data_IF_926862331433
#
_entry.id   IF_926862331433
#
_cell.length_a   1.000
_cell.length_b   1.000
_cell.length_c   1.000
_cell.angle_alpha   90.00
_cell.angle_beta   90.00
_cell.angle_gamma   90.00
#
_symmetry.space_group_name_H-M   'P 1'
#
loop_
_entity.id
_entity.type
_entity.pdbx_description
1 polymer ?
#
# COMPACT_ATOMS: atom_id res chain seq x y z
N UNK A 1 48.37 63.18 24.99
CA UNK A 1 47.56 62.42 25.52
C UNK A 1 46.58 62.04 24.79
N UNK A 2 46.96 60.90 23.65
CA UNK A 2 45.50 60.87 22.48
C UNK A 2 44.53 59.67 23.39
N UNK A 3 43.38 59.53 23.38
CA UNK A 3 42.38 58.61 24.57
C UNK A 3 41.97 58.39 23.16
N UNK A 4 42.16 56.94 22.49
CA UNK A 4 41.64 55.94 21.60
C UNK A 4 39.95 55.63 21.82
N UNK A 5 39.03 55.84 21.49
CA UNK A 5 37.96 55.20 21.95
C UNK A 5 37.04 53.96 20.45
N UNK A 6 37.87 52.81 21.26
CA UNK A 6 37.61 51.52 20.24
C UNK A 6 35.81 51.35 20.80
N UNK A 7 35.08 51.46 19.45
CA UNK A 7 33.87 51.12 19.05
C UNK A 7 33.77 49.60 18.63
N UNK A 8 32.88 48.72 19.33
CA UNK A 8 33.16 47.72 19.67
C UNK A 8 31.51 47.60 18.41
N UNK A 9 30.99 47.28 17.49
CA UNK A 9 30.26 46.67 16.73
C UNK A 9 29.70 45.51 17.63
N UNK A 10 28.57 45.79 17.28
CA UNK A 10 28.27 44.10 17.91
C UNK A 10 27.45 43.89 16.62
N UNK A 11 27.59 42.94 16.09
CA UNK A 11 26.92 42.35 14.75
C UNK A 11 26.14 41.58 15.19
N UNK A 12 24.73 41.66 15.11
CA UNK A 12 23.46 40.36 15.50
C UNK A 12 23.02 39.69 14.36
N UNK A 13 23.72 38.72 14.34
CA UNK A 13 23.34 37.59 13.45
C UNK A 13 21.70 37.52 13.35
N UNK A 14 20.85 37.97 13.13
CA UNK A 14 19.40 37.08 12.78
C UNK A 14 19.59 35.93 12.86
N UNK A 15 19.24 35.07 13.11
CA UNK A 15 18.63 33.49 12.81
C UNK A 15 17.64 33.45 11.83
N UNK A 16 17.61 33.42 10.41
CA UNK A 16 16.79 33.63 9.79
C UNK A 16 16.56 31.56 9.98
N UNK A 17 15.39 31.55 10.27
CA UNK A 17 14.88 30.16 10.53
C UNK A 17 14.21 30.42 9.29
N UNK A 18 14.32 28.68 8.36
CA UNK A 18 13.43 28.55 6.99
C UNK A 18 12.42 28.64 7.37
N UNK A 19 11.43 29.01 6.42
CA UNK A 19 10.08 28.52 6.62
C UNK A 19 9.37 27.26 6.79
N UNK A 20 8.79 26.92 7.55
CA UNK A 20 8.18 25.72 7.61
C UNK A 20 7.52 25.52 6.71
N UNK A 21 7.94 24.69 5.57
CA UNK A 21 7.33 24.30 4.34
C UNK A 21 6.02 23.46 4.72
N UNK A 22 5.03 23.86 5.34
CA UNK A 22 3.69 23.24 5.57
C UNK A 22 3.54 22.49 3.65
N UNK A 23 3.37 21.14 3.63
CA UNK A 23 3.41 20.80 2.69
C UNK A 23 2.07 20.55 2.43
N UNK A 24 1.37 21.37 1.59
CA UNK A 24 -0.35 21.37 0.92
C UNK A 24 -0.54 19.86 1.51
N UNK A 25 -1.29 19.15 2.10
CA UNK A 25 -1.95 18.12 2.17
C UNK A 25 -2.57 17.79 0.91
N UNK A 26 -2.88 19.00 -0.20
CA UNK A 26 -3.73 18.91 -1.60
C UNK A 26 -2.27 18.76 -2.36
N UNK A 27 -0.72 18.42 -2.39
CA UNK A 27 0.00 18.37 -3.05
C UNK A 27 0.78 17.40 -2.93
N UNK A 28 0.09 16.28 -2.48
CA UNK A 28 0.84 14.53 -2.07
C UNK A 28 -0.02 13.37 -2.82
N UNK A 29 0.65 13.16 -4.10
CA UNK A 29 0.10 12.51 -4.83
C UNK A 29 -1.09 11.50 -4.16
N UNK A 30 -0.52 10.63 -2.81
CA UNK A 30 -1.19 9.95 -2.92
C UNK A 30 -2.38 10.34 -1.71
N UNK A 31 -2.74 11.54 -1.19
CA UNK A 31 -4.05 12.36 -0.63
C UNK A 31 -4.86 12.36 -2.23
N UNK A 32 -4.27 12.79 -2.98
CA UNK A 32 -4.77 13.22 -4.20
C UNK A 32 -5.60 11.64 -4.81
N UNK A 33 -4.92 10.49 -4.51
CA UNK A 33 -5.27 9.17 -5.26
C UNK A 33 -6.50 8.60 -4.20
N UNK A 34 -6.44 8.78 -2.69
CA UNK A 34 -6.98 8.21 -2.08
C UNK A 34 -8.30 8.52 -2.17
N UNK A 35 -8.18 10.16 -1.85
CA UNK A 35 -9.69 11.34 -2.00
C UNK A 35 -10.34 11.44 -3.24
N UNK A 36 -9.93 11.16 -4.18
CA UNK A 36 -10.60 10.78 -5.45
C UNK A 36 -10.06 12.08 -6.07
N UNK A 37 -9.08 12.31 -6.05
CA UNK A 37 -8.65 14.20 -6.63
C UNK A 37 -7.68 14.36 -7.37
N UNK A 38 -6.98 12.52 -7.89
CA UNK A 38 -6.21 12.30 -8.75
C UNK A 38 -6.49 12.88 -10.17
N UNK A 39 -5.54 12.90 -10.92
CA UNK A 39 -5.88 13.33 -12.59
C UNK A 39 -5.85 11.53 -13.30
N UNK A 40 -6.13 11.72 -14.08
CA UNK A 40 -5.79 10.18 -14.86
C UNK A 40 -4.70 9.65 -14.66
N UNK A 41 -4.55 8.20 -14.99
CA UNK A 41 -3.54 7.34 -14.75
C UNK A 41 -2.74 7.85 -15.28
N UNK A 42 -1.11 7.84 -15.30
CA UNK A 42 -0.17 7.95 -15.94
C UNK A 42 1.13 7.13 -16.80
N UNK A 43 0.64 5.91 -15.66
CA UNK A 43 1.21 4.65 -15.83
C UNK A 43 1.05 4.23 -17.27
N UNK A 44 1.14 2.76 -17.39
CA UNK A 44 0.77 2.04 -18.95
C UNK A 44 0.28 0.71 -17.89
N UNK A 45 -0.52 0.00 -19.12
CA UNK A 45 -0.98 -0.82 -18.59
C UNK A 45 0.02 -2.43 -19.31
N UNK A 46 0.19 -3.55 -19.06
CA UNK A 46 0.89 -4.58 -19.26
C UNK A 46 0.83 -5.88 -19.35
N UNK A 47 0.62 -6.74 -19.76
CA UNK A 47 0.80 -7.88 -19.82
C UNK A 47 1.81 -8.68 -19.34
N UNK A 48 1.55 -9.27 -18.85
CA UNK A 48 2.80 -10.12 -17.55
C UNK A 48 2.26 -11.46 -17.27
N UNK A 49 1.05 -12.17 -16.89
CA UNK A 49 0.92 -13.54 -16.82
C UNK A 49 0.76 -14.23 -18.01
N UNK A 50 1.24 -14.95 -18.20
CA UNK A 50 1.48 -15.73 -19.56
C UNK A 50 0.00 -16.86 -19.45
N UNK A 51 -0.04 -17.79 -18.30
CA UNK A 51 -1.02 -18.21 -17.87
C UNK A 51 -2.85 -17.85 -17.65
N UNK A 52 -2.51 -16.23 -18.02
CA UNK A 52 -3.96 -15.82 -18.06
C UNK A 52 -3.63 -14.33 -19.20
N UNK A 53 -3.74 -14.55 -20.73
CA UNK A 53 -3.07 -13.31 -21.40
C UNK A 53 -4.08 -12.55 -21.93
N UNK A 54 -5.09 -12.45 -20.90
CA UNK A 54 -6.18 -11.19 -20.63
C UNK A 54 -5.88 -10.69 -19.41
N UNK A 55 -4.87 -11.01 -18.06
CA UNK A 55 -4.45 -10.09 -17.01
C UNK A 55 -3.82 -9.45 -17.54
N UNK A 56 -4.06 -8.22 -17.30
CA UNK A 56 -3.92 -6.67 -18.02
C UNK A 56 -2.95 -6.17 -16.47
N UNK A 57 -2.02 -6.05 -15.79
CA UNK A 57 -1.61 -5.02 -14.94
C UNK A 57 -1.28 -3.71 -15.08
N UNK A 58 -1.02 -3.10 -14.29
CA UNK A 58 -0.45 -1.66 -14.79
C UNK A 58 0.70 -1.23 -13.94
N UNK A 59 1.43 -0.30 -14.66
CA UNK A 59 2.97 -0.28 -14.00
C UNK A 59 2.89 1.47 -14.21
N UNK A 60 3.32 1.91 -12.92
CA UNK A 60 3.98 2.94 -12.99
C UNK A 60 5.46 2.89 -12.34
N UNK A 61 6.22 4.03 -13.00
CA UNK A 61 7.71 4.11 -12.56
C UNK A 61 8.14 5.47 -12.08
N UNK A 62 8.58 5.11 -10.60
CA UNK A 62 9.57 6.51 -10.57
C UNK A 62 9.89 7.73 -11.85
N UNK A 63 10.16 9.03 -11.76
CA UNK A 63 11.43 9.44 -12.36
C UNK A 63 12.66 9.33 -11.64
N UNK A 64 14.13 8.90 -12.79
CA UNK A 64 15.11 8.89 -12.31
C UNK A 64 15.39 7.55 -12.95
N UNK A 65 17.03 7.20 -12.41
CA UNK A 65 17.77 5.97 -13.19
C UNK A 65 17.86 4.87 -12.12
N UNK A 66 16.95 4.64 -11.11
CA UNK A 66 16.93 3.87 -10.34
C UNK A 66 18.35 3.06 -9.11
N UNK A 67 18.16 2.23 -8.96
CA UNK A 67 17.44 0.81 -8.54
C UNK A 67 16.70 1.60 -7.73
N UNK A 68 15.43 1.21 -7.93
CA UNK A 68 14.02 1.39 -7.26
C UNK A 68 13.02 0.16 -6.58
N UNK A 69 12.67 0.12 -5.23
CA UNK A 69 12.19 -0.87 -4.86
C UNK A 69 10.90 -1.04 -5.56
N UNK A 70 10.14 -2.30 -5.09
CA UNK A 70 8.86 -2.66 -5.76
C UNK A 70 7.54 -2.98 -5.14
N UNK A 71 6.67 -2.24 -4.56
CA UNK A 71 5.00 -2.37 -4.80
C UNK A 71 4.75 -3.03 -5.33
N UNK A 72 3.95 -4.26 -5.07
CA UNK A 72 3.09 -5.07 -5.83
C UNK A 72 1.38 -4.68 -5.25
N UNK A 73 0.34 -4.22 -5.83
CA UNK A 73 -0.54 -3.27 -5.61
C UNK A 73 -2.13 -4.66 -5.97
N UNK A 74 -2.56 -4.74 -4.71
CA UNK A 74 -3.67 -5.87 -4.98
C UNK A 74 -5.28 -5.26 -4.93
N UNK A 75 -5.63 -5.07 -6.10
CA UNK A 75 -6.94 -4.84 -5.93
C UNK A 75 -8.40 -4.91 -4.85
N UNK A 76 -9.70 -4.55 -4.63
CA UNK A 76 -9.91 -4.47 -4.45
C UNK A 76 -11.18 -5.54 -5.14
N UNK A 77 -12.70 -5.88 -4.53
CA UNK A 77 -13.27 -6.71 -4.95
C UNK A 77 -14.33 -6.17 -6.14
N UNK A 78 -14.11 -5.00 -6.76
CA UNK A 78 -14.34 -5.05 -7.85
C UNK A 78 -13.50 -4.70 -9.38
N UNK A 79 -11.96 -5.41 -8.73
CA UNK A 79 -11.05 -5.57 -9.88
C UNK A 79 -10.03 -4.16 -9.81
N UNK A 80 -9.07 -4.25 -11.04
CA UNK A 80 -8.03 -2.98 -11.55
C UNK A 80 -8.99 -1.89 -11.94
N UNK A 81 -9.41 -1.31 -11.04
CA UNK A 81 -10.39 -0.11 -11.67
C UNK A 81 -9.25 1.18 -11.72
N UNK A 82 -9.43 1.98 -11.57
CA UNK A 82 -9.13 3.87 -12.00
C UNK A 82 -8.46 3.97 -10.74
N UNK A 83 -8.97 3.99 -9.31
CA UNK A 83 -8.23 4.36 -8.01
C UNK A 83 -7.30 3.67 -7.85
N UNK A 84 -7.21 2.14 -8.33
CA UNK A 84 -5.47 1.40 -8.04
C UNK A 84 -4.93 2.08 -8.70
N UNK A 85 -5.10 2.29 -10.15
CA UNK A 85 -4.11 2.32 -10.99
C UNK A 85 -3.53 4.19 -10.62
N UNK A 86 -4.29 4.84 -10.13
CA UNK A 86 -3.87 6.25 -9.72
C UNK A 86 -3.22 6.57 -8.21
N UNK A 87 -3.01 5.25 -7.18
CA UNK A 87 -2.25 4.77 -6.16
C UNK A 87 -1.24 4.21 -6.80
N UNK A 88 -1.45 3.58 -8.17
CA UNK A 88 0.35 3.09 -8.30
C UNK A 88 0.90 4.21 -8.89
N UNK A 89 0.39 5.26 -9.44
CA UNK A 89 1.12 6.73 -9.73
C UNK A 89 1.95 7.35 -8.80
N UNK A 90 0.79 7.42 -7.73
CA UNK A 90 1.15 8.13 -6.54
C UNK A 90 2.54 7.50 -5.92
N UNK A 91 2.73 6.20 -5.76
CA UNK A 91 3.52 5.09 -5.28
C UNK A 91 4.93 4.93 -5.89
N UNK A 92 4.65 5.76 -7.39
CA UNK A 92 5.80 5.70 -8.27
C UNK A 92 6.62 7.34 -8.26
N UNK A 93 5.45 8.44 -7.87
CA UNK A 93 5.99 9.89 -7.36
C UNK A 93 6.48 9.37 -5.93
N UNK A 94 6.32 8.33 -4.90
CA UNK A 94 6.92 8.25 -3.96
C UNK A 94 8.56 7.32 -3.37
N UNK A 95 8.89 7.16 -4.62
CA UNK A 95 10.02 6.29 -5.25
C UNK A 95 10.02 4.74 -5.63
N UNK A 96 8.76 4.03 -5.52
CA UNK A 96 8.54 2.84 -5.97
C UNK A 96 8.31 2.63 -7.60
N UNK A 97 8.77 1.41 -7.70
CA UNK A 97 8.47 0.86 -8.70
C UNK A 97 6.82 0.34 -8.28
N UNK A 98 5.40 0.41 -8.99
CA UNK A 98 4.19 0.38 -8.26
C UNK A 98 3.61 -0.38 -9.32
N UNK A 99 3.33 -2.29 -9.28
CA UNK A 99 2.57 -2.74 -10.22
C UNK A 99 1.50 -3.03 -9.67
N UNK A 100 0.07 -2.76 -9.98
CA UNK A 100 -0.92 -3.31 -9.81
C UNK A 100 -1.65 -4.47 -10.41
N UNK A 101 -1.50 -5.52 -9.73
CA UNK A 101 -1.90 -6.95 -10.14
C UNK A 101 -3.34 -6.91 -10.74
N UNK A 102 -3.73 -7.47 -12.45
CA UNK A 102 -5.03 -7.87 -12.28
C UNK A 102 -5.39 -9.89 -12.17
N UNK A 103 -5.98 -9.70 -11.28
CA UNK A 103 -6.47 -11.08 -10.98
C UNK A 103 -7.93 -11.54 -11.35
N UNK A 104 -8.90 -10.75 -12.36
CA UNK A 104 -9.58 -11.28 -12.60
C UNK A 104 -9.85 -10.87 -14.02
N UNK A 105 -8.60 -10.95 -15.03
CA UNK A 105 -7.99 -11.03 -16.60
C UNK A 105 -8.74 -10.10 -17.38
N UNK A 106 -8.96 -8.59 -17.02
CA UNK A 106 -9.09 -7.88 -17.70
C UNK A 106 -10.53 -6.88 -17.41
N UNK A 107 -11.33 -8.10 -16.00
CA UNK A 107 -12.97 -7.92 -15.75
C UNK A 107 -13.02 -6.73 -14.14
N UNK A 108 -13.99 -6.00 -14.44
CA UNK A 108 -14.55 -4.94 -13.32
C UNK A 108 -15.71 -5.11 -12.99
N UNK A 109 -16.17 -5.27 -11.75
CA UNK A 109 -17.89 -5.24 -11.11
C UNK A 109 -18.02 -4.08 -11.10
N UNK A 110 -19.25 -3.43 -11.34
CA UNK A 110 -19.98 -2.33 -11.24
C UNK A 110 -21.18 -2.53 -10.34
N UNK A 111 -21.68 -3.91 -9.98
CA UNK A 111 -22.39 -4.35 -9.00
C UNK A 111 -21.92 -4.85 -7.75
N UNK A 112 -22.76 -4.83 -6.74
CA UNK A 112 -22.75 -5.72 -5.84
C UNK A 112 -22.66 -7.30 -6.26
N UNK A 113 -23.42 -7.62 -6.91
CA UNK A 113 -23.50 -9.30 -7.18
C UNK A 113 -22.54 -9.69 -8.26
N UNK A 114 -22.00 -8.84 -9.27
CA UNK A 114 -20.72 -8.96 -10.49
C UNK A 114 -19.66 -8.64 -9.42
N UNK A 115 -19.64 -8.05 -8.37
CA UNK A 115 -18.19 -8.27 -7.28
C UNK A 115 -18.25 -9.36 -6.97
N UNK A 116 -19.08 -9.73 -6.42
CA UNK A 116 -19.67 -11.34 -5.57
C UNK A 116 -18.79 -12.37 -6.06
N UNK A 117 -19.27 -12.15 -7.63
CA UNK A 117 -18.93 -13.23 -8.08
C UNK A 117 -18.00 -13.32 -9.24
N UNK A 118 -16.84 -12.35 -9.07
CA UNK A 118 -15.41 -11.71 -9.37
C UNK A 118 -14.37 -12.45 -7.82
N UNK A 119 -14.99 -12.22 -7.14
CA UNK A 119 -14.27 -12.30 -5.85
C UNK A 119 -14.57 -14.41 -5.90
N UNK A 120 -15.51 -14.75 -6.46
CA UNK A 120 -16.05 -16.34 -5.86
C UNK A 120 -14.86 -16.80 -6.98
N UNK A 121 -15.24 -16.20 -8.48
CA UNK A 121 -14.52 -17.40 -9.34
C UNK A 121 -12.66 -16.87 -9.03
N UNK A 122 -12.24 -15.60 -8.11
CA UNK A 122 -10.59 -15.66 -8.04
C UNK A 122 -10.80 -16.65 -6.79
N UNK A 123 -11.10 -16.79 -5.92
CA UNK A 123 -11.23 -17.69 -4.52
C UNK A 123 -11.21 -19.13 -4.54
N UNK A 124 -12.01 -19.47 -6.23
CA UNK A 124 -11.42 -21.01 -6.60
C UNK A 124 -10.58 -21.67 -7.06
N UNK A 125 -9.57 -20.86 -7.34
CA UNK A 125 -7.75 -21.05 -7.72
C UNK A 125 -7.36 -19.97 -6.80
N UNK A 126 -6.69 -20.28 -5.78
CA UNK A 126 -5.86 -19.88 -4.69
C UNK A 126 -4.18 -20.23 -5.54
N UNK A 127 -4.16 -21.07 -5.87
CA UNK A 127 -2.63 -21.48 -6.73
C UNK A 127 -2.66 -20.66 -7.81
N UNK A 128 -3.76 -19.97 -8.59
CA UNK A 128 -3.25 -19.36 -9.90
C UNK A 128 -3.37 -17.36 -9.11
N UNK A 129 -3.84 -17.33 -8.23
CA UNK A 129 -3.60 -15.91 -7.55
C UNK A 129 -2.31 -16.19 -7.21
N UNK A 130 -1.72 -17.08 -6.50
CA UNK A 130 -0.32 -16.76 -5.81
C UNK A 130 0.40 -16.76 -7.38
N UNK A 131 0.54 -18.04 -8.45
CA UNK A 131 1.32 -17.92 -9.23
C UNK A 131 0.79 -16.11 -10.52
N UNK A 132 -0.16 -15.56 -10.09
CA UNK A 132 -0.27 -14.43 -10.66
C UNK A 132 0.76 -13.22 -10.47
N UNK A 133 0.60 -13.26 -8.67
CA UNK A 133 1.54 -12.51 -8.17
C UNK A 133 2.78 -12.51 -7.82
N UNK A 134 3.33 -14.11 -8.30
CA UNK A 134 4.53 -14.52 -8.52
C UNK A 134 5.05 -13.68 -9.96
N UNK A 135 4.12 -13.99 -10.67
CA UNK A 135 4.52 -13.64 -12.13
C UNK A 135 4.81 -12.17 -12.52
N UNK A 136 3.96 -10.80 -11.27
CA UNK A 136 4.06 -9.73 -11.39
C UNK A 136 5.24 -9.52 -10.49
N UNK A 137 6.15 -9.93 -9.66
CA UNK A 137 7.05 -9.72 -9.30
C UNK A 137 8.51 -9.98 -10.34
N UNK A 138 7.56 -11.27 -10.87
CA UNK A 138 9.24 -11.58 -12.21
C UNK A 138 9.30 -10.69 -12.87
N UNK A 139 8.27 -10.22 -13.68
CA UNK A 139 8.06 -9.51 -14.65
C UNK A 139 9.01 -7.93 -14.13
N UNK A 140 8.21 -7.41 -13.10
CA UNK A 140 8.61 -6.22 -12.45
C UNK A 140 10.69 -6.08 -12.33
N UNK A 141 10.78 -7.35 -12.12
CA UNK A 141 12.49 -7.48 -11.89
C UNK A 141 13.15 -7.43 -13.11
N UNK A 142 12.60 -8.62 -14.21
CA UNK A 142 13.20 -8.62 -15.33
C UNK A 142 13.32 -7.48 -16.31
N UNK A 143 11.97 -6.70 -16.13
CA UNK A 143 12.05 -4.90 -16.85
C UNK A 143 11.89 -4.03 -16.84
N UNK A 144 12.43 -3.95 -15.57
CA UNK A 144 11.93 -2.40 -14.64
C UNK A 144 13.95 -2.17 -14.07
N UNK A 145 13.76 -1.05 -13.72
CA UNK A 145 15.19 -0.74 -12.81
C UNK A 145 15.25 -1.39 -11.54
N UNK A 146 14.45 -2.47 -11.24
CA UNK A 146 13.96 -2.99 -9.77
C UNK A 146 15.36 -3.29 -8.84
N UNK A 147 15.50 -3.13 -7.55
CA UNK A 147 16.04 -3.22 -6.86
C UNK A 147 16.44 -4.46 -6.39
N UNK A 148 15.33 -5.60 -7.17
CA UNK A 148 15.07 -7.18 -6.50
C UNK A 148 14.06 -7.39 -5.26
N UNK A 149 13.70 -6.05 -4.52
CA UNK A 149 12.99 -6.28 -3.41
C UNK A 149 11.57 -5.61 -3.30
N UNK A 150 10.42 -6.26 -3.11
CA UNK A 150 8.90 -6.21 -3.53
C UNK A 150 8.34 -5.79 -2.13
N UNK A 151 7.14 -5.46 -1.58
CA UNK A 151 5.90 -5.90 -0.91
C UNK A 151 4.92 -6.11 -1.36
N UNK A 152 3.82 -6.82 -0.94
CA UNK A 152 2.43 -6.51 -1.64
C UNK A 152 1.22 -5.63 -0.98
N UNK A 153 1.20 -5.31 -1.22
CA UNK A 153 -0.27 -4.47 -0.17
C UNK A 153 -1.44 -4.84 -1.05
N UNK A 154 -2.40 -4.86 -0.26
CA UNK A 154 -3.96 -5.10 -0.86
C UNK A 154 -4.39 -4.62 0.50
N UNK A 155 -6.23 -3.96 -0.41
CA UNK A 155 -7.14 -3.48 0.32
C UNK A 155 -8.80 -4.53 0.13
N UNK A 156 -9.52 -4.83 1.18
CA UNK A 156 -10.22 -5.38 1.70
C UNK A 156 -10.61 -6.54 0.84
N UNK A 157 -11.12 -7.30 -0.15
CA UNK A 157 -10.63 -8.34 -1.10
C UNK A 157 -8.95 -8.46 -1.15
N UNK A 158 -8.15 -7.73 -1.74
CA UNK A 158 -6.56 -7.71 -1.86
C UNK A 158 -5.89 -7.53 -0.83
N UNK A 159 -6.84 -6.96 0.83
CA UNK A 159 -5.90 -7.13 1.92
C UNK A 159 -6.12 -8.99 1.93
N UNK A 160 -7.02 -9.17 2.12
CA UNK A 160 -6.85 -10.98 2.20
C UNK A 160 -5.93 -11.58 1.58
N UNK A 161 -5.85 -11.31 -0.13
CA UNK A 161 -5.10 -11.75 -0.88
C UNK A 161 -3.52 -11.72 -0.55
N UNK A 162 -3.15 -10.41 0.04
CA UNK A 162 -1.98 -10.28 0.12
C UNK A 162 -1.45 -11.39 1.48
N UNK A 163 -2.75 -11.22 2.33
CA UNK A 163 -1.67 -12.36 3.46
C UNK A 163 -1.61 -13.92 2.93
N UNK A 164 -2.56 -13.84 1.99
CA UNK A 164 -2.83 -15.70 1.47
C UNK A 164 -1.60 -15.97 0.68
N UNK A 165 -1.29 -14.55 0.41
CA UNK A 165 0.54 -14.75 -1.04
C UNK A 165 1.44 -14.75 -0.02
N UNK A 166 1.60 -14.09 0.98
CA UNK A 166 2.58 -14.36 2.53
C UNK A 166 2.65 -15.22 2.92
N UNK A 167 1.82 -16.29 2.56
CA UNK A 167 1.35 -17.75 3.46
C UNK A 167 1.86 -18.52 2.28
N UNK A 168 1.77 -18.54 1.01
CA UNK A 168 2.05 -19.25 -0.05
C UNK A 168 3.08 -18.71 -1.46
N UNK A 169 3.62 -17.43 -0.81
CA UNK A 169 4.94 -17.40 -1.35
C UNK A 169 6.34 -16.59 -0.58
N UNK A 170 7.36 -16.52 -0.86
CA UNK A 170 8.55 -16.17 -0.78
C UNK A 170 8.90 -14.96 -1.39
N UNK A 171 8.45 -14.66 -2.51
CA UNK A 171 8.84 -14.03 -3.65
C UNK A 171 8.65 -12.08 -3.14
N UNK A 172 8.76 -11.93 -1.95
CA UNK A 172 8.49 -10.73 -1.63
C UNK A 172 9.35 -10.36 0.17
N UNK A 173 9.10 -9.40 0.30
CA UNK A 173 9.84 -9.05 1.86
C UNK A 173 9.15 -8.25 2.59
N UNK A 174 8.44 -7.90 2.40
CA UNK A 174 6.97 -7.28 2.98
C UNK A 174 5.00 -7.41 2.96
N UNK A 175 4.68 -7.68 3.45
CA UNK A 175 2.44 -7.63 3.76
C UNK A 175 1.96 -6.78 4.36
N UNK A 176 1.53 -5.93 3.27
CA UNK A 176 0.64 -4.75 4.27
C UNK A 176 -0.58 -5.37 3.71
N UNK A 177 -1.44 -5.14 4.81
CA UNK A 177 -3.21 -5.48 4.69
C UNK A 177 -3.94 -4.17 5.44
N UNK A 178 -4.93 -3.88 4.12
CA UNK A 178 -5.48 -3.36 4.93
C UNK A 178 -7.14 -3.53 4.84
N UNK A 179 -7.74 -3.47 6.25
CA UNK A 179 -8.91 -4.28 6.22
C UNK A 179 -9.49 -5.73 5.02
N UNK A 180 -8.52 -6.28 5.23
CA UNK A 180 -8.47 -7.88 4.64
C UNK A 180 -9.30 -8.97 5.59
N UNK A 181 -9.88 -9.80 5.23
CA UNK A 181 -10.00 -11.25 5.99
C UNK A 181 -8.76 -11.73 6.40
N UNK A 182 -8.54 -11.94 7.24
CA UNK A 182 -7.33 -12.80 8.55
C UNK A 182 -7.56 -13.92 8.34
N UNK A 183 -6.68 -14.79 8.98
CA UNK A 183 -6.58 -15.86 9.63
C UNK A 183 -5.67 -15.63 10.81
N UNK A 184 -6.24 -16.39 11.85
CA UNK A 184 -5.75 -16.52 13.48
C UNK A 184 -5.01 -17.91 13.83
N UNK A 185 -4.32 -18.73 12.62
CA UNK A 185 -4.04 -20.13 13.17
C UNK A 185 -2.43 -20.07 13.16
N UNK A 186 -2.30 -19.89 14.67
CA UNK A 186 -0.31 -19.84 14.73
C UNK A 186 0.46 -20.92 13.70
N UNK A 187 -0.03 -21.77 13.53
CA UNK A 187 0.83 -22.97 12.74
C UNK A 187 0.78 -22.01 11.16
N UNK A 188 -0.07 -22.00 11.05
CA UNK A 188 -0.06 -21.25 9.16
C UNK A 188 0.76 -20.12 9.61
N UNK A 189 0.66 -19.38 10.01
CA UNK A 189 1.54 -18.10 10.32
C UNK A 189 3.14 -18.57 10.24
N UNK A 190 3.34 -19.65 10.62
CA UNK A 190 4.94 -19.65 10.59
C UNK A 190 5.65 -20.02 9.18
N UNK A 191 4.90 -19.85 8.23
CA UNK A 191 5.09 -19.69 6.61
C UNK A 191 5.27 -18.12 6.36
N UNK A 192 5.25 -17.78 6.81
CA UNK A 192 5.80 -15.89 6.94
C UNK A 192 6.88 -15.76 7.24
N UNK A 193 7.80 -15.10 6.30
CA UNK A 193 9.08 -15.21 6.80
C UNK A 193 9.47 -13.37 6.84
N UNK A 194 8.52 -12.62 6.68
CA UNK A 194 8.64 -11.27 6.44
C UNK A 194 8.10 -10.19 7.71
N UNK A 195 8.16 -8.76 8.00
CA UNK A 195 7.22 -7.99 9.02
C UNK A 195 5.95 -7.97 8.11
N UNK A 196 5.01 -8.16 8.64
CA UNK A 196 3.38 -7.71 8.34
C UNK A 196 3.14 -6.31 8.88
N UNK A 197 2.23 -5.74 7.81
CA UNK A 197 1.48 -4.73 8.23
C UNK A 197 0.28 -4.58 8.21
N UNK A 198 -0.39 -3.82 9.57
CA UNK A 198 -2.13 -4.17 9.18
C UNK A 198 -2.65 -2.68 9.31
N UNK A 199 -3.57 -1.88 8.79
CA UNK A 199 -4.56 -0.99 8.99
C UNK A 199 -6.13 -1.85 8.88
N UNK A 200 -6.69 -1.50 10.25
CA UNK A 200 -7.75 -1.91 10.10
C UNK A 200 -9.21 -0.96 10.82
N UNK A 201 -10.39 -0.98 10.91
CA UNK A 201 -11.32 -0.08 11.03
C UNK A 201 -11.91 -0.34 12.43
N UNK A 202 -12.40 0.02 13.30
CA UNK A 202 -12.87 0.14 14.80
C UNK A 202 -14.48 -0.42 14.45
N UNK A 203 -14.79 0.19 13.30
CA UNK A 203 -16.77 -0.07 12.84
C UNK A 203 -16.79 -0.86 11.52
N UNK A 204 -15.83 -1.70 11.52
CA UNK A 204 -15.21 -2.40 9.82
C UNK A 204 -16.57 -3.88 10.65
N UNK A 205 -17.81 -3.60 10.07
CA UNK A 205 -18.80 -5.00 10.60
C UNK A 205 -18.14 -6.30 9.99
N UNK A 206 -17.30 -6.29 9.00
CA UNK A 206 -17.00 -7.42 8.08
C UNK A 206 -15.29 -7.90 8.50
N UNK A 207 -14.69 -7.44 9.37
CA UNK A 207 -13.76 -7.95 9.78
C UNK A 207 -13.41 -7.03 11.36
N UNK A 208 -14.32 -7.76 12.31
CA UNK A 208 -14.21 -7.23 14.06
C UNK A 208 -12.92 -7.19 14.60
N UNK A 209 -12.67 -6.15 15.35
CA UNK A 209 -11.70 -6.09 16.41
C UNK A 209 -11.17 -6.65 16.96
N UNK A 210 -12.10 -8.32 17.50
CA UNK A 210 -11.79 -9.40 17.97
C UNK A 210 -11.01 -9.82 17.10
N UNK A 211 -11.43 -10.31 15.86
CA UNK A 211 -10.66 -10.91 14.76
C UNK A 211 -9.18 -10.30 14.73
N UNK A 212 -9.06 -8.71 14.50
CA UNK A 212 -7.68 -8.38 14.50
C UNK A 212 -6.59 -8.51 15.31
N UNK A 213 -7.72 -8.15 16.72
CA UNK A 213 -6.66 -8.98 17.93
C UNK A 213 -6.13 -10.41 18.26
N UNK A 214 -7.11 -11.59 17.38
CA UNK A 214 -6.73 -12.52 17.47
C UNK A 214 -5.74 -12.74 16.17
N UNK A 215 -5.93 -12.54 15.04
CA UNK A 215 -4.44 -12.19 14.07
C UNK A 215 -3.51 -11.86 14.53
N UNK A 216 -3.07 -10.75 15.17
CA UNK A 216 -2.05 -10.11 16.10
C UNK A 216 -1.21 -11.26 16.91
N UNK A 217 -2.70 -12.03 18.14
CA UNK A 217 -1.67 -12.94 18.70
C UNK A 217 -1.57 -14.19 18.19
N UNK A 218 -2.18 -14.70 16.78
CA UNK A 218 -1.75 -15.48 16.05
C UNK A 218 -0.09 -15.65 15.57
N UNK A 219 -0.01 -14.32 15.00
CA UNK A 219 1.22 -13.90 14.55
C UNK A 219 2.32 -13.50 15.05
N UNK A 220 2.41 -12.94 16.68
CA UNK A 220 2.92 -13.33 18.04
C UNK A 220 3.35 -14.46 18.62
N UNK A 221 2.41 -15.53 18.37
CA UNK A 221 2.69 -17.03 18.56
C UNK A 221 3.64 -17.27 17.59
N UNK A 222 3.31 -16.85 16.67
CA UNK A 222 4.37 -17.77 15.98
C UNK A 222 5.94 -17.21 15.31
N UNK A 223 5.74 -15.92 16.42
CA UNK A 223 6.98 -15.07 16.11
C UNK A 223 7.39 -14.26 15.01
N UNK A 224 6.00 -13.93 13.85
CA UNK A 224 6.25 -12.77 13.25
C UNK A 224 6.08 -11.27 14.14
N UNK A 225 6.85 -10.30 13.59
CA UNK A 225 6.90 -9.11 13.29
C UNK A 225 5.53 -8.53 13.01
N UNK A 226 5.18 -7.39 13.85
CA UNK A 226 3.73 -6.76 13.11
C UNK A 226 3.84 -5.61 13.32
N UNK A 227 3.21 -4.59 12.76
CA UNK A 227 2.75 -3.76 12.67
C UNK A 227 1.44 -3.08 12.53
N UNK A 228 0.43 -3.88 13.57
CA UNK A 228 -0.89 -3.96 13.22
C UNK A 228 -1.47 -2.51 14.23
N UNK A 229 -2.60 -1.51 13.16
CA UNK A 229 -3.28 -0.74 14.09
C UNK A 229 -4.75 -1.01 13.75
N UNK A 230 -5.37 -0.44 14.77
CA UNK A 230 -6.95 -0.09 14.63
C UNK A 230 -7.66 1.23 14.72
N UNK A 231 -7.94 1.78 14.08
CA UNK A 231 -8.57 2.96 13.65
C UNK A 231 -9.71 2.95 14.28
N UNK A 232 -10.06 3.76 15.34
CA UNK A 232 -11.00 4.78 15.99
C UNK A 232 -12.14 5.28 14.78
N UNK A 233 -13.50 4.73 15.15
CA UNK A 233 -14.50 6.12 14.22
C UNK A 233 -14.16 5.89 12.67
N UNK A 234 -13.62 4.85 12.19
CA UNK A 234 -14.02 5.16 10.73
C UNK A 234 -14.11 3.56 10.35
N UNK A 235 -14.82 3.21 9.50
CA UNK A 235 -14.99 1.94 8.58
C UNK A 235 -14.63 1.50 7.36
N UNK A 236 -14.88 0.10 7.34
CA UNK A 236 -14.62 -0.36 5.85
C UNK A 236 -14.06 0.44 5.03
N UNK A 237 -12.79 0.31 4.38
CA UNK A 237 -12.69 1.21 2.97
C UNK A 237 -12.20 2.80 3.61
N UNK A 238 -11.97 3.01 4.48
CA UNK A 238 -11.33 4.50 4.83
C UNK A 238 -10.75 5.03 4.40
N UNK A 239 -9.23 3.73 4.04
CA UNK A 239 -7.98 4.62 3.47
C UNK A 239 -8.14 4.90 2.07
N UNK A 240 -8.72 3.85 1.22
CA UNK A 240 -8.65 3.82 -0.46
C UNK A 240 -9.78 5.07 -0.88
N UNK A 241 -10.66 5.20 -0.06
CA UNK A 241 -11.78 6.00 0.16
C UNK A 241 -12.46 7.28 1.17
N UNK A 242 -11.58 8.07 1.22
CA UNK A 242 -11.81 9.16 2.07
C UNK A 242 -12.94 9.93 1.97
N UNK A 243 -13.28 9.92 0.53
CA UNK A 243 -14.56 10.98 0.21
C UNK A 243 -15.71 10.50 0.75
N UNK A 244 -15.92 9.02 1.22
CA UNK A 244 -16.91 8.51 1.90
C UNK A 244 -17.38 9.22 3.40
N UNK A 245 -16.58 9.56 4.18
CA UNK A 245 -16.45 10.21 5.34
C UNK A 245 -15.16 10.95 5.39
N UNK A 246 -15.20 11.96 4.75
CA UNK A 246 -13.55 13.13 5.05
C UNK A 246 -13.25 13.69 6.49
N UNK A 247 -14.26 13.63 7.38
CA UNK A 247 -13.76 13.81 9.05
C UNK A 247 -13.61 13.30 9.69
N UNK A 248 -13.96 11.48 9.46
CA UNK A 248 -13.37 10.73 10.32
C UNK A 248 -12.21 9.95 8.99
N UNK A 249 -12.51 9.60 7.68
CA UNK A 249 -11.56 9.17 7.14
C UNK A 249 -10.13 9.92 6.99
N UNK A 250 -9.93 10.86 6.25
CA UNK A 250 -8.64 11.95 6.26
C UNK A 250 -7.28 11.43 7.35
N UNK A 251 -7.74 12.05 8.61
CA UNK A 251 -6.95 11.83 9.70
C UNK A 251 -6.42 10.44 9.90
N UNK A 252 -7.07 9.53 9.75
CA UNK A 252 -6.65 8.54 9.94
C UNK A 252 -6.16 7.49 8.81
N UNK A 253 -6.42 7.92 7.56
CA UNK A 253 -5.79 8.03 5.96
C UNK A 253 -4.78 7.97 6.32
N UNK A 254 -4.30 9.71 6.57
CA UNK A 254 -2.87 10.14 6.58
C UNK A 254 -2.09 9.16 7.65
N UNK A 255 -2.60 9.22 8.97
CA UNK A 255 -1.46 8.67 9.52
C UNK A 255 -1.42 7.38 8.97
N UNK A 256 -2.03 6.31 8.51
CA UNK A 256 -1.90 4.78 8.07
C UNK A 256 -0.84 5.10 6.94
N UNK A 257 -0.61 6.11 6.05
CA UNK A 257 0.11 6.42 5.09
C UNK A 257 1.80 6.72 5.55
N UNK A 258 1.40 7.28 6.84
CA UNK A 258 3.22 7.83 7.15
C UNK A 258 3.55 6.17 8.11
N UNK A 259 2.84 5.66 8.72
CA UNK A 259 2.85 4.24 9.21
C UNK A 259 3.54 3.34 8.00
N UNK A 260 2.62 3.40 7.00
CA UNK A 260 2.84 2.46 5.57
C UNK A 260 4.57 3.18 5.42
N UNK A 261 4.63 4.04 4.53
CA UNK A 261 5.90 5.07 4.70
C UNK A 261 7.02 4.22 5.15
N UNK A 262 7.07 4.45 6.70
CA UNK A 262 7.97 3.93 7.52
C UNK A 262 8.08 2.55 7.30
N UNK A 263 7.35 1.74 7.33
CA UNK A 263 6.81 0.05 7.65
C UNK A 263 7.71 -0.32 5.93
N UNK A 264 7.59 0.23 4.83
CA UNK A 264 8.41 -0.19 3.31
C UNK A 264 9.51 0.50 3.69
N UNK A 265 9.93 1.78 4.08
CA UNK A 265 11.19 2.03 4.07
C UNK A 265 12.55 1.04 5.10
N UNK A 266 11.60 0.04 5.80
CA UNK A 266 12.35 -0.95 6.84
C UNK A 266 12.40 -2.52 6.32
N UNK A 267 11.11 -2.97 5.16
CA UNK A 267 11.35 -4.15 4.59
C UNK A 267 11.68 -3.62 3.04
N UNK A 268 12.10 -2.81 2.64
CA UNK A 268 12.48 -2.71 1.24
C UNK A 268 13.72 -2.00 1.32
#
# INVERSE_FOLDING_TARGET
MNSIRFFAALLLAGAVSPPAVAQDAESDAMLRAITGNAGAPSGRDVNYFEADPAATGYLAVPEGEGPFPAVILIHEWNGLVERIKQTADAFAEQGYIAFAADLYGGKTGSSREENIALVQAARADEDRIIANLDAAVDWVEANTPATGKAAAIGWCFGGGIALSYALGSDSHEGTAIFYGSLIDDPEQMQHIHHEVYGTFAENDRGIPVDEVNAFVDAMREAGIENDVHIYDDVAHGFWLHVERDPENNRPAAEHAWDRLKAYLGRVL
#
